data_IF_374569228338
#
_entry.id   IF_374569228338
#
_cell.length_a   1.000
_cell.length_b   1.000
_cell.length_c   1.000
_cell.angle_alpha   90.00
_cell.angle_beta   90.00
_cell.angle_gamma   90.00
#
_symmetry.space_group_name_H-M   'P 1'
#
loop_
_entity.id
_entity.type
_entity.pdbx_description
1 polymer ?
#
# COMPACT_ATOMS: atom_id res chain seq x y z
N UNK A 1 -20.35 -38.57 -10.95
CA UNK A 1 -19.47 -37.28 -11.25
C UNK A 1 -19.42 -36.35 -10.70
N UNK A 2 -18.33 -36.28 -10.01
CA UNK A 2 -17.31 -35.75 -9.32
C UNK A 2 -17.04 -33.77 -9.82
N UNK A 3 -18.04 -33.16 -9.47
CA UNK A 3 -17.64 -31.40 -9.86
C UNK A 3 -16.55 -31.35 -9.44
N UNK A 4 -16.03 -30.44 -9.97
CA UNK A 4 -14.49 -30.17 -9.87
C UNK A 4 -14.86 -29.29 -8.48
N UNK A 5 -14.29 -29.48 -7.35
CA UNK A 5 -14.78 -29.27 -5.86
C UNK A 5 -13.80 -27.81 -5.86
N UNK A 6 -14.59 -26.72 -6.44
CA UNK A 6 -13.73 -25.50 -6.34
C UNK A 6 -12.74 -25.45 -4.88
N UNK A 7 -11.43 -24.84 -5.02
CA UNK A 7 -10.57 -24.78 -3.81
C UNK A 7 -10.63 -23.12 -3.52
N UNK A 8 -10.44 -22.85 -1.85
CA UNK A 8 -9.96 -21.82 -1.49
C UNK A 8 -8.73 -21.00 -2.78
N UNK A 9 -7.73 -21.83 -3.21
CA UNK A 9 -6.64 -21.36 -3.67
C UNK A 9 -7.26 -20.83 -5.20
N UNK A 10 -7.73 -21.58 -5.70
CA UNK A 10 -8.46 -21.34 -6.95
C UNK A 10 -9.19 -20.15 -6.68
N UNK A 11 -10.18 -20.03 -6.44
CA UNK A 11 -10.85 -18.75 -5.54
C UNK A 11 -10.02 -17.25 -5.15
N UNK A 12 -9.29 -17.66 -4.66
CA UNK A 12 -7.93 -16.56 -4.29
C UNK A 12 -7.49 -15.98 -5.70
N UNK A 13 -6.50 -17.27 -6.60
CA UNK A 13 -6.47 -16.77 -8.20
C UNK A 13 -7.22 -16.08 -8.90
N UNK A 14 -8.73 -16.20 -9.00
CA UNK A 14 -9.44 -15.25 -9.81
C UNK A 14 -10.07 -14.13 -9.41
N UNK A 15 -10.18 -14.02 -7.91
CA UNK A 15 -10.15 -12.91 -7.10
C UNK A 15 -9.02 -12.09 -7.52
N UNK A 16 -8.05 -12.70 -7.66
CA UNK A 16 -6.67 -11.84 -7.61
C UNK A 16 -6.78 -11.40 -8.95
N UNK A 17 -7.03 -12.11 -9.96
CA UNK A 17 -6.89 -11.93 -11.56
C UNK A 17 -7.77 -10.40 -12.04
N UNK A 18 -9.33 -10.68 -11.53
CA UNK A 18 -10.23 -9.04 -11.33
C UNK A 18 -9.88 -7.98 -10.64
N UNK A 19 -8.77 -8.38 -9.48
CA UNK A 19 -8.20 -7.06 -9.05
C UNK A 19 -7.56 -6.30 -9.65
N UNK A 20 -6.65 -7.08 -10.36
CA UNK A 20 -5.15 -7.00 -11.42
C UNK A 20 -6.05 -6.01 -12.60
N UNK A 21 -6.98 -6.95 -12.99
CA UNK A 21 -7.88 -6.34 -14.41
C UNK A 21 -8.47 -4.92 -13.82
N UNK A 22 -9.06 -4.68 -13.07
CA UNK A 22 -9.43 -4.04 -12.25
C UNK A 22 -8.39 -2.45 -11.82
N UNK A 23 -6.92 -2.71 -11.95
CA UNK A 23 -5.81 -1.97 -11.89
C UNK A 23 -5.79 -1.44 -10.39
N UNK A 24 -6.27 -2.45 -9.28
CA UNK A 24 -6.32 -2.60 -7.94
C UNK A 24 -5.16 -3.89 -7.66
N UNK A 25 -4.05 -3.06 -8.13
CA UNK A 25 -2.68 -3.86 -7.73
C UNK A 25 -2.37 -4.10 -6.19
N UNK A 26 -2.14 -2.99 -5.31
CA UNK A 26 -2.39 -3.01 -4.22
C UNK A 26 -3.09 -4.47 -2.85
N UNK A 27 -4.64 -4.29 -3.21
CA UNK A 27 -5.23 -4.78 -2.97
C UNK A 27 -5.21 -6.76 -3.30
N UNK A 28 -4.69 -6.77 -4.95
CA UNK A 28 -3.92 -8.15 -5.28
C UNK A 28 -3.32 -8.71 -4.55
N UNK A 29 -2.08 -7.74 -4.35
CA UNK A 29 -0.55 -7.77 -3.39
C UNK A 29 -1.20 -8.49 -2.16
N UNK A 30 -1.87 -7.81 -1.36
CA UNK A 30 -2.49 -8.39 0.38
C UNK A 30 -2.90 -9.64 -0.06
N UNK A 31 -4.07 -9.85 -1.06
CA UNK A 31 -4.43 -11.35 -1.51
C UNK A 31 -3.40 -12.47 -2.11
N UNK A 32 -2.47 -11.76 -2.28
CA UNK A 32 -1.43 -12.89 -2.99
C UNK A 32 -0.79 -13.32 -1.74
N UNK A 33 -0.41 -12.21 -1.14
CA UNK A 33 -0.04 -12.45 0.62
C UNK A 33 -0.27 -13.31 1.28
N UNK A 34 -1.86 -13.36 1.13
CA UNK A 34 -2.76 -14.32 2.05
C UNK A 34 -2.79 -15.53 1.83
N UNK A 35 -3.02 -15.89 0.59
CA UNK A 35 -3.38 -17.16 -0.17
C UNK A 35 -1.88 -18.07 0.14
N UNK A 36 -0.26 -17.18 -0.39
CA UNK A 36 0.80 -17.91 -0.11
C UNK A 36 0.81 -18.77 1.69
N UNK A 37 0.01 -17.39 2.37
CA UNK A 37 0.11 -17.72 3.66
C UNK A 37 -0.74 -18.59 4.34
N UNK A 38 -1.42 -18.73 3.63
CA UNK A 38 -2.54 -19.94 3.89
C UNK A 38 -1.67 -21.55 3.37
N UNK A 39 -1.64 -21.54 2.02
CA UNK A 39 -0.98 -22.60 0.91
C UNK A 39 -0.01 -23.09 1.71
N UNK A 40 0.98 -22.30 2.52
CA UNK A 40 2.45 -22.77 3.24
C UNK A 40 1.69 -23.22 4.46
N UNK A 41 0.19 -22.76 5.31
CA UNK A 41 -0.29 -23.16 6.48
C UNK A 41 -0.88 -25.15 5.67
N UNK A 42 -1.61 -25.44 4.74
CA UNK A 42 -2.34 -26.21 4.27
C UNK A 42 -0.63 -26.89 3.55
N UNK A 43 0.60 -27.06 3.88
CA UNK A 43 1.64 -27.37 3.02
C UNK A 43 1.40 -27.71 1.62
N UNK A 44 1.14 -26.93 0.98
CA UNK A 44 0.65 -26.51 -0.58
C UNK A 44 -0.61 -27.69 -1.17
N UNK A 45 -1.27 -27.86 -0.39
CA UNK A 45 -2.21 -28.93 -0.79
C UNK A 45 -3.75 -28.17 -0.68
N UNK A 46 -4.30 -28.77 -2.06
CA UNK A 46 -5.60 -27.67 -2.60
C UNK A 46 -6.58 -28.05 -1.13
N UNK A 47 -7.08 -26.88 -0.59
CA UNK A 47 -8.16 -26.78 0.57
C UNK A 47 -9.66 -26.59 -0.33
N UNK A 48 -10.24 -27.65 -0.27
CA UNK A 48 -11.70 -27.99 -0.62
C UNK A 48 -12.81 -26.61 0.43
N UNK A 49 -13.02 -25.89 -0.34
CA UNK A 49 -13.96 -24.98 0.30
C UNK A 49 -15.12 -25.05 0.85
N UNK A 50 -15.44 -26.30 0.51
CA UNK A 50 -16.70 -27.06 2.08
C UNK A 50 -15.60 -27.54 3.12
N UNK A 51 -14.62 -27.61 3.32
CA UNK A 51 -13.65 -28.25 4.46
C UNK A 51 -13.07 -26.69 5.21
N UNK A 52 -13.73 -25.55 4.73
CA UNK A 52 -13.73 -24.58 5.44
C UNK A 52 -14.26 -24.88 6.69
N UNK A 53 -14.09 -24.47 7.84
CA UNK A 53 -14.57 -24.72 9.34
C UNK A 53 -14.07 -23.69 10.15
N UNK A 54 -15.04 -23.65 11.07
CA UNK A 54 -14.14 -22.69 12.18
C UNK A 54 -12.78 -22.97 13.41
N UNK A 55 -12.34 -24.14 12.60
CA UNK A 55 -11.69 -24.91 13.71
C UNK A 55 -10.27 -24.61 12.85
N UNK A 56 -10.35 -24.61 11.36
CA UNK A 56 -9.39 -24.93 10.23
C UNK A 56 -9.22 -23.32 10.02
N UNK A 57 -9.96 -22.32 10.64
CA UNK A 57 -9.30 -21.11 10.47
C UNK A 57 -8.85 -20.24 11.76
N UNK A 58 -9.26 -20.80 12.91
CA UNK A 58 -8.60 -20.76 13.70
C UNK A 58 -7.11 -21.36 13.93
N UNK A 59 -6.92 -22.47 13.54
CA UNK A 59 -5.41 -23.26 13.22
C UNK A 59 -4.99 -22.19 11.93
N UNK A 60 -5.32 -21.58 11.05
CA UNK A 60 -4.78 -20.65 10.36
C UNK A 60 -4.46 -19.40 11.03
N UNK A 61 -4.99 -19.17 11.97
CA UNK A 61 -4.79 -17.99 12.60
C UNK A 61 -3.36 -17.99 13.97
N UNK A 62 -3.68 -19.28 14.23
CA UNK A 62 -2.71 -19.96 15.50
C UNK A 62 -0.84 -19.84 14.25
N UNK A 63 -1.21 -20.46 13.25
CA UNK A 63 -0.03 -20.41 11.95
C UNK A 63 0.35 -19.15 12.04
N UNK A 64 -0.62 -17.92 11.93
CA UNK A 64 0.25 -16.96 11.32
C UNK A 64 0.81 -16.47 12.67
N UNK A 65 0.44 -16.26 14.17
CA UNK A 65 0.79 -15.81 15.05
C UNK A 65 2.27 -16.52 15.06
N UNK A 66 2.54 -17.85 14.98
CA UNK A 66 3.66 -18.78 15.47
C UNK A 66 4.70 -18.46 14.54
N UNK A 67 4.10 -17.65 13.15
CA UNK A 67 5.48 -17.03 12.23
C UNK A 67 5.78 -15.66 12.36
N UNK A 68 5.36 -15.63 14.05
CA UNK A 68 5.70 -13.69 14.12
C UNK A 68 4.71 -12.63 13.51
N UNK A 69 3.79 -13.19 12.97
CA UNK A 69 2.64 -11.93 12.62
C UNK A 69 2.14 -11.07 13.22
N UNK A 70 2.38 -10.03 13.23
CA UNK A 70 1.79 -8.86 13.98
C UNK A 70 0.53 -9.43 13.80
N UNK A 71 -0.61 -8.96 15.03
CA UNK A 71 -2.48 -9.05 14.51
C UNK A 71 -2.69 -8.44 13.81
N UNK A 72 -2.38 -7.19 13.07
CA UNK A 72 -2.91 -6.54 11.91
C UNK A 72 -2.73 -7.72 10.77
N UNK A 73 -1.05 -7.73 10.64
CA UNK A 73 -1.69 -8.85 9.63
C UNK A 73 -2.39 -10.23 9.99
N UNK A 74 -2.60 -11.02 11.10
CA UNK A 74 -3.34 -11.77 10.87
C UNK A 74 -4.71 -11.35 10.58
N UNK A 75 -5.50 -10.41 11.06
CA UNK A 75 -6.72 -9.64 10.87
C UNK A 75 -6.74 -9.38 9.21
N UNK A 76 -5.72 -8.89 8.67
CA UNK A 76 -5.95 -8.70 7.27
C UNK A 76 -6.17 -10.00 6.51
N UNK A 77 -5.25 -10.68 7.05
CA UNK A 77 -5.54 -12.26 6.00
C UNK A 77 -6.63 -13.07 6.22
N UNK A 78 -6.71 -12.81 7.38
CA UNK A 78 -8.11 -13.40 7.91
C UNK A 78 -9.56 -12.77 7.34
N UNK A 79 -9.46 -11.55 7.14
CA UNK A 79 -10.35 -11.01 6.24
C UNK A 79 -10.20 -11.05 4.86
N UNK A 80 -9.21 -11.20 4.35
CA UNK A 80 -8.55 -11.36 2.90
C UNK A 80 -9.77 -13.23 2.35
N UNK A 81 -9.50 -14.19 3.42
CA UNK A 81 -10.33 -15.35 3.58
C UNK A 81 -11.45 -15.08 3.05
N UNK A 82 -12.28 -14.36 3.99
CA UNK A 82 -13.43 -14.13 4.51
C UNK A 82 -13.75 -13.36 3.30
N UNK A 83 -13.57 -12.57 2.55
CA UNK A 83 -14.09 -12.03 1.52
C UNK A 83 -13.85 -12.82 0.37
N UNK A 84 -12.65 -13.69 0.60
CA UNK A 84 -13.24 -14.27 -1.25
C UNK A 84 -14.23 -15.57 -0.79
N UNK A 85 -14.46 -16.22 0.41
CA UNK A 85 -15.66 -16.95 0.98
C UNK A 85 -16.54 -16.50 0.73
N UNK A 86 -16.47 -15.11 1.01
CA UNK A 86 -18.44 -14.45 0.87
C UNK A 86 -18.64 -14.35 -0.74
N UNK A 87 -17.65 -14.69 -1.34
CA UNK A 87 -17.63 -13.92 -2.98
C UNK A 87 -17.75 -15.31 -3.89
N UNK A 88 -17.48 -15.92 -2.95
CA UNK A 88 -17.63 -18.06 -3.58
C UNK A 88 -19.22 -18.41 -3.31
N UNK A 89 -19.89 -18.19 -2.44
CA UNK A 89 -21.19 -17.91 -1.68
C UNK A 89 -22.15 -16.88 -2.41
N UNK A 90 -21.35 -15.53 -2.69
CA UNK A 90 -22.10 -15.01 -4.40
C UNK A 90 -22.38 -15.65 -5.21
N UNK A 91 -21.52 -16.09 -6.09
CA UNK A 91 -21.50 -17.25 -6.86
C UNK A 91 -21.94 -18.56 -7.48
N UNK A 92 -22.25 -18.28 -5.91
CA UNK A 92 -23.05 -20.30 -5.59
C UNK A 92 -22.31 -20.97 -5.40
N UNK A 93 -21.02 -20.89 -5.70
CA UNK A 93 -20.69 -22.36 -5.84
C UNK A 93 -20.16 -23.35 -4.40
N UNK A 94 -20.35 -22.65 -2.92
CA UNK A 94 -20.97 -23.06 -1.72
C UNK A 94 -21.96 -22.28 -1.16
N UNK A 95 -22.71 -22.76 0.10
CA UNK A 95 -23.52 -22.75 0.73
C UNK A 95 -22.69 -21.90 2.20
N UNK A 96 -24.01 -20.80 1.98
CA UNK A 96 -23.37 -20.08 3.79
C UNK A 96 -23.27 -20.49 4.89
N UNK A 97 -22.13 -20.20 5.74
CA UNK A 97 -22.19 -21.26 7.17
C UNK A 97 -22.65 -20.28 7.83
N UNK A 98 -23.52 -20.16 8.41
CA UNK A 98 -23.07 -18.69 9.48
C UNK A 98 -22.23 -18.99 10.59
N UNK A 99 -21.81 -17.88 11.12
CA UNK A 99 -21.02 -17.77 12.47
C UNK A 99 -19.35 -18.69 11.76
N UNK A 100 -19.21 -18.93 10.60
CA UNK A 100 -17.83 -19.92 10.40
C UNK A 100 -16.28 -19.03 11.14
N UNK A 101 -16.91 -17.42 10.53
CA UNK A 101 -15.56 -16.61 11.15
C UNK A 101 -15.75 -15.93 12.74
N UNK A 102 -16.19 -16.36 13.76
CA UNK A 102 -16.80 -16.07 15.00
C UNK A 102 -15.41 -15.96 15.84
N UNK A 103 -14.78 -16.86 15.84
CA UNK A 103 -13.96 -17.39 17.01
C UNK A 103 -12.30 -16.80 16.15
N UNK A 104 -12.27 -16.26 15.16
CA UNK A 104 -10.70 -15.71 15.14
C UNK A 104 -10.85 -14.20 14.68
N UNK A 105 -9.66 -13.73 14.95
CA UNK A 105 -9.36 -12.50 15.29
C UNK A 105 -9.52 -11.39 13.80
N UNK A 106 -10.46 -10.90 13.84
CA UNK A 106 -10.72 -9.68 12.52
C UNK A 106 -10.51 -8.28 13.10
N UNK A 107 -9.75 -7.84 14.41
CA UNK A 107 -9.42 -6.40 15.35
C UNK A 107 -8.45 -5.48 14.43
N UNK A 108 -8.56 -4.30 14.63
CA UNK A 108 -7.39 -3.88 14.73
C UNK A 108 -6.44 -3.29 15.88
N UNK A 109 -5.10 -3.12 15.95
CA UNK A 109 -4.48 -2.84 17.25
C UNK A 109 -3.75 -1.49 16.67
N UNK A 110 -3.56 -0.41 17.37
CA UNK A 110 -2.86 1.24 17.25
C UNK A 110 -2.03 0.90 18.60
N UNK A 111 -1.16 0.34 19.33
CA UNK A 111 -0.31 0.03 20.39
C UNK A 111 0.54 0.99 20.37
N UNK A 112 1.04 1.72 18.92
CA UNK A 112 2.69 2.37 19.02
C UNK A 112 2.50 3.74 18.20
N UNK A 113 2.78 4.79 19.25
CA UNK A 113 2.60 6.48 18.82
C UNK A 113 3.68 6.52 17.72
N UNK A 114 2.90 6.51 16.49
CA UNK A 114 3.51 7.41 15.69
C UNK A 114 3.78 8.81 15.10
N UNK A 115 3.00 9.30 16.00
CA UNK A 115 3.04 11.18 15.78
C UNK A 115 4.67 11.65 16.15
N UNK A 116 5.28 12.65 15.22
CA UNK A 116 6.23 13.41 15.47
C UNK A 116 6.14 14.29 16.89
N UNK A 117 6.59 15.00 17.56
CA UNK A 117 6.20 16.43 18.20
C UNK A 117 6.77 17.71 17.24
N UNK A 118 6.16 18.67 17.46
CA UNK A 118 6.26 19.88 16.79
C UNK A 118 7.48 20.37 16.50
N UNK A 119 8.42 20.10 17.85
CA UNK A 119 9.90 20.10 17.69
C UNK A 119 10.94 19.57 16.62
N UNK A 120 10.47 18.12 16.82
CA UNK A 120 10.88 17.34 16.05
C UNK A 120 10.98 17.67 14.30
N UNK A 121 9.27 18.13 13.99
CA UNK A 121 9.32 18.38 12.82
C UNK A 121 9.72 19.99 12.01
N UNK A 122 9.72 20.88 13.18
CA UNK A 122 10.42 21.93 12.72
C UNK A 122 11.52 21.64 12.90
N UNK A 123 12.68 21.34 13.53
CA UNK A 123 13.50 20.60 13.56
C UNK A 123 14.09 20.03 12.22
N UNK A 124 13.64 19.23 11.67
CA UNK A 124 13.80 18.99 10.21
C UNK A 124 14.20 19.29 9.48
N UNK A 125 12.50 20.47 9.42
CA UNK A 125 12.62 21.01 8.21
C UNK A 125 13.49 22.28 8.09
N UNK A 126 14.07 22.84 9.12
CA UNK A 126 15.51 24.01 9.68
C UNK A 126 16.47 23.32 8.97
N UNK A 127 17.01 22.15 9.34
CA UNK A 127 17.98 21.09 9.04
C UNK A 127 17.73 20.54 7.28
N UNK A 128 16.78 20.79 7.16
CA UNK A 128 16.97 20.16 5.10
C UNK A 128 16.79 21.63 4.81
N UNK A 129 16.30 22.74 5.41
CA UNK A 129 16.50 23.83 4.45
C UNK A 129 17.75 24.28 4.51
N UNK A 130 18.92 24.33 5.56
CA UNK A 130 20.25 24.31 5.90
C UNK A 130 20.89 23.78 4.81
N UNK A 131 20.53 22.62 4.80
CA UNK A 131 21.52 21.38 3.60
C UNK A 131 21.46 21.87 2.57
N UNK A 132 20.32 22.72 2.11
CA UNK A 132 20.45 23.16 0.86
C UNK A 132 21.00 24.61 -0.12
N UNK A 133 21.62 24.83 1.28
CA UNK A 133 22.05 26.48 0.90
C UNK A 133 23.80 26.56 0.62
N UNK A 134 24.38 24.69 0.18
CA UNK A 134 25.49 24.66 -0.54
C UNK A 134 25.12 24.78 -2.14
N UNK A 135 24.23 25.06 -2.42
CA UNK A 135 24.12 25.24 -4.03
C UNK A 135 24.47 23.77 -4.94
N UNK A 136 24.84 22.68 -4.19
CA UNK A 136 24.93 21.24 -4.94
C UNK A 136 23.89 20.37 -5.19
N UNK A 137 23.67 19.64 -5.85
CA UNK A 137 22.52 18.50 -6.42
C UNK A 137 22.36 17.78 -5.05
N UNK A 138 21.21 17.77 -4.48
CA UNK A 138 20.92 16.15 -3.15
C UNK A 138 21.48 15.47 -3.62
N UNK A 139 21.91 14.64 -2.52
CA UNK A 139 22.35 12.90 -2.54
C UNK A 139 21.56 12.27 -2.30
N UNK A 140 21.08 10.87 -2.21
CA UNK A 140 19.99 10.18 -2.10
C UNK A 140 19.14 10.42 -0.69
N UNK A 141 20.27 10.53 0.20
CA UNK A 141 20.05 10.67 1.92
C UNK A 141 18.98 12.04 1.92
N UNK A 142 19.78 13.26 1.31
CA UNK A 142 19.49 14.88 1.12
C UNK A 142 17.97 14.52 0.56
N UNK A 143 17.91 13.73 -0.65
CA UNK A 143 16.35 13.61 -1.30
C UNK A 143 15.38 13.08 -0.36
N UNK A 144 15.67 12.14 -0.04
CA UNK A 144 15.34 11.41 0.84
C UNK A 144 14.69 12.17 2.25
N UNK A 145 15.51 13.45 2.43
CA UNK A 145 14.48 14.48 3.99
C UNK A 145 13.78 15.22 3.45
N UNK A 146 14.17 16.09 2.04
CA UNK A 146 13.24 16.85 0.95
C UNK A 146 11.94 15.86 0.79
N UNK A 147 11.67 15.27 0.52
CA UNK A 147 10.78 14.19 0.19
C UNK A 147 9.80 14.46 1.28
N UNK A 148 10.17 13.69 2.54
CA UNK A 148 9.40 14.00 4.01
C UNK A 148 8.96 15.48 4.41
N UNK A 149 9.93 16.03 3.90
CA UNK A 149 9.55 17.83 4.47
C UNK A 149 8.45 18.10 3.81
N UNK A 150 8.38 17.81 2.72
CA UNK A 150 7.59 18.45 1.53
C UNK A 150 6.11 17.23 1.42
N UNK A 151 6.09 16.12 1.81
CA UNK A 151 5.48 15.58 2.42
C UNK A 151 4.01 16.24 3.62
N UNK A 152 5.47 16.28 4.37
CA UNK A 152 4.17 17.20 5.63
C UNK A 152 3.87 18.93 4.85
N UNK A 153 4.79 19.58 4.34
CA UNK A 153 4.22 20.68 3.74
C UNK A 153 3.37 20.64 2.66
N UNK A 154 3.02 19.83 1.98
CA UNK A 154 1.75 19.13 1.17
C UNK A 154 0.62 18.83 1.92
N UNK A 155 0.23 19.30 2.97
CA UNK A 155 -0.80 18.95 4.09
C UNK A 155 -1.24 17.38 3.72
N UNK A 156 -0.26 17.07 4.79
CA UNK A 156 0.41 15.43 5.18
C UNK A 156 -0.26 14.36 3.81
N UNK A 157 0.72 15.08 2.43
CA UNK A 157 0.26 14.21 1.46
C UNK A 157 0.93 12.48 1.45
N UNK A 158 0.49 11.57 1.52
CA UNK A 158 1.38 10.24 1.47
C UNK A 158 2.24 10.10 0.81
N UNK A 159 3.27 8.95 0.44
CA UNK A 159 4.31 8.71 -0.08
C UNK A 159 3.84 8.44 -1.63
N UNK A 160 2.72 7.31 -1.47
CA UNK A 160 1.75 6.54 -2.94
C UNK A 160 1.00 8.29 -3.69
N UNK A 161 0.64 8.86 -2.90
CA UNK A 161 0.13 10.33 -3.63
C UNK A 161 1.35 11.36 -4.15
N UNK A 162 2.41 11.49 -3.56
CA UNK A 162 3.98 12.10 -3.85
C UNK A 162 4.07 11.79 -5.17
N UNK A 163 4.54 10.37 -5.28
CA UNK A 163 5.17 9.30 -6.62
C UNK A 163 4.32 9.45 -7.68
N UNK A 164 2.76 9.92 -7.48
CA UNK A 164 2.28 10.04 -8.70
C UNK A 164 2.16 11.41 -9.46
N UNK A 165 2.59 12.28 -8.42
CA UNK A 165 2.04 13.78 -9.03
C UNK A 165 2.71 13.84 -10.21
N UNK A 166 1.92 14.82 -11.03
CA UNK A 166 2.15 15.04 -12.96
C UNK A 166 3.01 16.57 -12.57
N UNK A 167 3.73 16.38 -13.30
CA UNK A 167 3.76 17.94 -13.83
C UNK A 167 2.67 19.05 -14.09
N UNK A 168 2.19 18.91 -14.70
CA UNK A 168 0.71 19.58 -14.94
C UNK A 168 -0.12 19.39 -13.64
N UNK A 169 -0.13 18.73 -12.44
CA UNK A 169 -0.48 19.10 -11.42
C UNK A 169 -0.14 20.24 -10.59
N UNK A 170 1.26 20.84 -10.64
CA UNK A 170 1.60 22.16 -10.50
C UNK A 170 1.39 23.49 -11.44
N UNK A 171 1.09 24.24 -11.12
CA UNK A 171 0.67 25.66 -12.27
C UNK A 171 1.33 26.73 -10.89
N UNK A 172 2.22 27.34 -11.87
CA UNK A 172 2.70 28.61 -10.63
C UNK A 172 3.31 28.00 -9.50
N UNK A 173 2.58 28.30 -8.24
CA UNK A 173 2.69 28.02 -7.00
C UNK A 173 1.74 26.80 -6.21
N UNK A 174 0.69 26.03 -7.40
CA UNK A 174 -0.34 25.87 -6.64
C UNK A 174 -0.38 24.67 -7.22
N UNK A 175 -0.27 23.07 -6.26
CA UNK A 175 -0.56 21.71 -6.24
C UNK A 175 -1.98 21.60 -6.24
N UNK A 176 -2.70 20.94 -7.20
CA UNK A 176 -4.07 20.48 -7.12
C UNK A 176 -3.66 18.82 -7.83
N UNK A 177 -4.49 18.39 -6.75
CA UNK A 177 -4.08 16.65 -6.73
C UNK A 177 -5.81 16.01 -6.27
N UNK A 178 -5.70 14.28 -6.59
CA UNK A 178 -6.30 14.04 -6.39
C UNK A 178 -6.15 12.61 -4.89
N UNK A 179 -6.41 12.65 -3.96
CA UNK A 179 -5.76 11.24 -2.81
C UNK A 179 -6.37 10.10 -3.80
N UNK A 180 -5.52 8.98 -3.71
CA UNK A 180 -5.42 8.06 -4.60
C UNK A 180 -6.56 6.92 -3.75
N UNK A 181 -6.25 6.64 -2.09
CA UNK A 181 -7.27 6.13 -1.32
C UNK A 181 -8.39 6.84 -1.10
N UNK A 182 -8.88 7.96 -1.52
CA UNK A 182 -10.22 8.10 -0.79
C UNK A 182 -10.81 9.27 -2.02
N UNK A 183 -10.23 9.69 -2.88
CA UNK A 183 -10.88 10.24 -4.03
C UNK A 183 -10.78 11.77 -3.80
N UNK A 184 -10.21 12.09 -2.65
CA UNK A 184 -10.79 13.67 -2.32
C UNK A 184 -9.74 14.47 -2.96
N UNK A 185 -10.16 15.67 -3.79
CA UNK A 185 -9.71 16.73 -4.25
C UNK A 185 -9.02 17.31 -3.52
N UNK A 186 -7.65 17.88 -3.84
CA UNK A 186 -6.78 18.46 -2.64
C UNK A 186 -6.17 20.18 -3.78
N UNK A 187 -6.24 21.18 -3.19
CA UNK A 187 -5.80 22.03 -3.72
C UNK A 187 -4.28 22.85 -2.90
N UNK A 188 -3.21 23.00 -2.94
CA UNK A 188 -2.41 23.78 -2.05
C UNK A 188 -1.24 24.28 -2.60
N UNK A 189 -1.44 25.90 -1.81
CA UNK A 189 -0.66 26.79 -2.20
C UNK A 189 1.03 26.83 -1.72
N UNK A 190 1.67 26.51 -2.14
CA UNK A 190 3.30 26.40 -1.88
C UNK A 190 3.77 27.24 -1.75
N UNK A 191 4.52 27.67 -0.37
CA UNK A 191 5.36 28.81 -0.14
C UNK A 191 7.04 29.09 -0.72
N UNK A 192 7.44 29.93 -0.70
CA UNK A 192 8.74 29.86 -1.54
C UNK A 192 9.69 28.21 -1.63
N UNK A 193 9.65 28.20 -0.21
CA UNK A 193 10.49 26.89 0.66
C UNK A 193 10.31 25.87 0.04
N UNK A 194 8.78 25.54 0.13
CA UNK A 194 8.44 23.80 -0.61
C UNK A 194 8.60 24.32 -2.19
N UNK A 195 8.44 25.94 -2.86
CA UNK A 195 9.15 25.51 -4.36
C UNK A 195 10.52 25.37 -4.50
N UNK A 196 11.07 26.01 -3.75
CA UNK A 196 12.46 25.39 -3.83
C UNK A 196 12.90 24.09 -3.47
N UNK A 197 12.47 23.24 -2.62
CA UNK A 197 12.57 21.87 -2.51
C UNK A 197 11.76 21.39 -3.51
N UNK A 198 10.53 21.64 -4.53
CA UNK A 198 10.47 20.71 -5.20
C UNK A 198 11.35 20.76 -6.37
N UNK A 199 12.07 22.33 -7.03
CA UNK A 199 12.70 22.11 -8.30
C UNK A 199 13.94 21.59 -7.55
N UNK A 200 14.31 21.41 -6.12
CA UNK A 200 15.59 20.63 -6.30
C UNK A 200 15.08 18.85 -7.03
N UNK A 201 14.19 19.11 -6.28
CA UNK A 201 13.87 16.96 -6.89
C UNK A 201 12.83 16.85 -7.72
N UNK A 202 12.81 17.52 -8.05
CA UNK A 202 11.99 17.54 -9.61
C UNK A 202 12.66 16.73 -10.95
N UNK A 203 11.55 16.17 -11.42
CA UNK A 203 12.29 15.15 -12.51
C UNK A 203 12.63 15.83 -13.99
N UNK A 204 13.67 15.94 -14.38
CA UNK A 204 14.20 16.56 -15.15
C UNK A 204 14.19 16.36 -16.52
N UNK A 205 13.72 14.67 -16.74
CA UNK A 205 13.60 14.29 -18.01
C UNK A 205 11.96 15.23 -18.99
N UNK A 206 12.29 15.55 -19.61
CA UNK A 206 10.83 16.24 -20.48
C UNK A 206 9.96 15.20 -20.76
N UNK A 207 9.90 14.01 -21.12
CA UNK A 207 9.27 12.84 -21.17
C UNK A 207 8.32 12.46 -20.26
N UNK A 208 9.13 12.24 -18.88
CA UNK A 208 8.40 11.88 -18.08
C UNK A 208 7.25 12.95 -17.66
N UNK A 209 6.12 12.32 -17.39
CA UNK A 209 4.73 13.22 -17.02
C UNK A 209 4.73 13.28 -15.22
N UNK A 210 5.80 12.92 -14.45
CA UNK A 210 5.71 12.87 -13.26
C UNK A 210 6.68 14.21 -12.60
N UNK A 211 6.27 14.56 -11.76
CA UNK A 211 6.81 15.78 -11.26
C UNK A 211 7.98 15.48 -10.39
N UNK A 212 8.19 14.18 -10.03
CA UNK A 212 8.93 13.74 -9.16
C UNK A 212 9.92 12.48 -9.78
N UNK A 213 11.07 12.18 -10.05
CA UNK A 213 11.76 10.65 -10.59
C UNK A 213 11.78 9.82 -9.62
N UNK A 214 10.63 9.74 -9.37
CA UNK A 214 10.07 8.15 -8.15
C UNK A 214 9.45 7.27 -9.61
N UNK A 215 9.13 7.58 -10.14
CA UNK A 215 8.32 6.23 -11.52
C UNK A 215 8.93 6.39 -12.52
N UNK A 216 9.00 5.61 -13.63
CA UNK A 216 8.86 6.07 -14.96
C UNK A 216 7.92 5.38 -15.94
N UNK A 217 7.26 4.26 -15.46
CA UNK A 217 5.88 3.52 -16.21
C UNK A 217 4.78 4.39 -16.38
N UNK A 218 4.12 3.73 -16.96
CA UNK A 218 2.50 4.68 -17.20
C UNK A 218 1.50 4.09 -15.84
N UNK A 219 0.88 4.89 -15.17
CA UNK A 219 0.33 4.74 -14.08
C UNK A 219 -1.24 3.98 -14.52
N UNK A 220 -1.22 2.98 -13.61
CA UNK A 220 -2.12 2.27 -13.40
C UNK A 220 -1.55 0.91 -14.16
N UNK A 221 -0.41 0.58 -14.37
CA UNK A 221 0.69 -0.55 -14.91
C UNK A 221 0.87 -1.18 -13.75
N UNK A 222 1.07 -2.26 -13.73
CA UNK A 222 1.97 -3.16 -12.71
C UNK A 222 3.53 -3.08 -12.60
N UNK A 223 3.92 -3.02 -13.81
CA UNK A 223 5.53 -2.09 -13.74
C UNK A 223 5.38 -0.71 -12.27
N UNK A 224 4.57 -0.16 -12.98
CA UNK A 224 4.27 1.08 -11.69
C UNK A 224 4.42 0.95 -10.68
N UNK A 225 2.88 0.09 -10.28
CA UNK A 225 3.34 -0.68 -9.07
C UNK A 225 4.09 -1.55 -8.43
N UNK A 226 5.09 -1.81 -8.86
CA UNK A 226 6.26 -2.70 -8.48
C UNK A 226 7.54 -1.44 -8.58
N UNK A 227 8.30 -0.38 -9.16
CA UNK A 227 8.28 1.24 -8.98
C UNK A 227 7.79 1.39 -7.73
N UNK A 228 7.04 2.14 -7.57
CA UNK A 228 6.04 2.34 -6.47
C UNK A 228 6.55 1.37 -5.05
N UNK A 229 6.26 0.18 -5.16
CA UNK A 229 7.02 -0.54 -4.13
C UNK A 229 8.40 -0.50 -3.75
N UNK A 230 9.56 -0.77 -4.67
CA UNK A 230 10.50 -0.52 -4.34
C UNK A 230 11.33 0.95 -4.44
N UNK A 231 9.97 2.13 -4.24
CA UNK A 231 10.58 3.38 -4.10
C UNK A 231 10.29 3.61 -2.81
N UNK A 232 9.11 2.77 -2.30
CA UNK A 232 8.39 3.32 -0.95
C UNK A 232 9.46 2.43 0.22
N UNK A 233 9.80 1.31 -0.12
CA UNK A 233 11.14 0.60 0.60
C UNK A 233 12.32 0.91 0.86
N UNK A 234 12.55 1.90 -0.33
CA UNK A 234 14.10 2.57 -0.64
C UNK A 234 14.06 3.90 0.65
N UNK A 235 12.37 4.49 0.65
CA UNK A 235 12.94 5.59 1.28
C UNK A 235 12.28 5.41 2.87
N UNK A 236 11.14 4.58 3.04
CA UNK A 236 11.58 3.88 4.34
C UNK A 236 12.79 3.61 5.65
N UNK A 237 13.64 2.69 4.64
CA UNK A 237 14.80 1.93 5.12
C UNK A 237 15.67 3.97 5.01
N UNK A 238 15.65 4.72 4.91
CA UNK A 238 16.23 5.70 4.51
C UNK A 238 15.74 6.94 5.52
N UNK A 239 14.76 6.71 6.04
CA UNK A 239 14.05 7.71 7.43
C UNK A 239 14.80 7.36 8.55
#
# INVERSE_FOLDING_TARGET
>A
MNRNEITLQEMFSSVIGELREGGRWGTAHIYQSAVNAFSAFTQWQPMPMRRLSPTVLKRFENYLRQRNCSWNTVSTYIKTVRSVYHRAVDRKYIRYVPRLFEHVYTGTRADRKKALEASDISSLVRETERSLQGGTLPNTQQRTRIFFVLMFMLRGIPFVDLAYLHKRDLQGNVLSYRRRKTGRALTVSLTPEAMQMVRMVANRNPDSPYLFPILQSEEGTEAAYREYQSALRGFNQRL
#
